data_IF_190328432339
#
_entry.id   IF_190328432339
#
_cell.length_a   1.000
_cell.length_b   1.000
_cell.length_c   1.000
_cell.angle_alpha   90.00
_cell.angle_beta   90.00
_cell.angle_gamma   90.00
#
_symmetry.space_group_name_H-M   'P 1'
#
loop_
_entity.id
_entity.type
_entity.pdbx_description
1 polymer ?
#
# COMPACT_ATOMS: atom_id res chain seq x y z
N UNK A 1 55.83 0.71 -12.98
CA UNK A 1 54.63 0.82 -13.99
C UNK A 1 53.47 0.25 -13.26
N UNK A 2 54.18 -1.06 -12.29
CA UNK A 2 53.38 -2.43 -11.77
C UNK A 2 52.81 -1.49 -10.56
N UNK A 3 53.32 -0.60 -10.13
CA UNK A 3 52.53 0.13 -8.38
C UNK A 3 51.26 0.71 -8.53
N UNK A 4 50.92 1.45 -9.67
CA UNK A 4 50.33 2.29 -10.03
C UNK A 4 48.97 1.43 -10.33
N UNK A 5 48.65 0.48 -11.18
CA UNK A 5 48.20 -0.51 -11.81
C UNK A 5 47.13 -0.91 -10.21
N UNK A 6 47.67 -1.50 -9.05
CA UNK A 6 47.47 -2.13 -8.51
C UNK A 6 46.66 -1.02 -7.58
N UNK A 7 47.10 0.31 -7.21
CA UNK A 7 46.01 0.93 -6.62
C UNK A 7 44.92 1.66 -7.21
N UNK A 8 44.98 1.33 -8.62
CA UNK A 8 43.72 1.68 -9.47
C UNK A 8 42.63 0.56 -8.89
N UNK A 9 43.14 -0.79 -9.32
CA UNK A 9 42.38 -2.29 -9.25
C UNK A 9 41.47 -1.81 -7.35
N UNK A 10 42.66 -1.54 -6.55
CA UNK A 10 41.99 -1.19 -5.28
C UNK A 10 40.90 -0.26 -4.96
N UNK A 11 41.00 0.75 -5.59
CA UNK A 11 40.22 2.03 -5.56
C UNK A 11 39.13 1.59 -6.25
N UNK A 12 39.10 0.89 -7.15
CA UNK A 12 37.93 0.58 -8.31
C UNK A 12 37.31 -0.68 -7.07
N UNK A 13 37.71 -1.86 -6.87
CA UNK A 13 37.26 -2.58 -6.40
C UNK A 13 36.61 -2.01 -4.70
N UNK A 14 36.89 -1.19 -4.14
CA UNK A 14 36.21 -0.32 -2.93
C UNK A 14 35.25 0.63 -3.32
N UNK A 15 35.34 1.17 -4.31
CA UNK A 15 34.08 1.82 -5.05
C UNK A 15 32.68 1.32 -5.09
N UNK A 16 32.87 0.11 -6.01
CA UNK A 16 32.09 -0.82 -6.44
C UNK A 16 31.75 -1.74 -4.77
N UNK A 17 31.91 -2.10 -4.51
CA UNK A 17 31.77 -2.47 -3.19
C UNK A 17 31.05 -1.71 -1.64
N UNK A 18 31.06 -0.25 -1.59
CA UNK A 18 30.95 0.53 -1.45
C UNK A 18 29.10 0.87 -1.85
N UNK A 19 29.09 0.78 -3.31
CA UNK A 19 27.95 1.03 -4.17
C UNK A 19 27.03 0.38 -4.15
N UNK A 20 27.11 -0.71 -3.90
CA UNK A 20 27.10 -1.80 -3.98
C UNK A 20 26.12 -2.72 -2.70
N UNK A 21 26.44 -2.13 -1.52
CA UNK A 21 25.68 -2.60 0.02
C UNK A 21 25.16 -1.46 0.19
N UNK A 22 24.97 -0.28 -0.63
CA UNK A 22 24.04 0.97 -0.26
C UNK A 22 22.85 0.30 -0.88
N UNK A 23 23.35 0.67 -2.34
CA UNK A 23 22.00 -0.37 -3.49
C UNK A 23 20.97 -1.44 -2.23
N UNK A 24 21.66 -2.03 -1.74
CA UNK A 24 21.36 -3.65 -1.38
C UNK A 24 20.33 -2.75 -0.10
N UNK A 25 21.14 -1.92 0.60
CA UNK A 25 20.13 -1.45 2.05
C UNK A 25 19.06 -1.13 1.31
N UNK A 26 19.09 -0.13 0.51
CA UNK A 26 17.78 0.56 -0.48
C UNK A 26 16.75 -0.02 -0.80
N UNK A 27 17.32 -1.41 -1.69
CA UNK A 27 16.61 -2.42 -1.83
C UNK A 27 15.93 -2.81 -0.89
N UNK A 28 16.91 -3.52 0.09
CA UNK A 28 15.88 -4.16 1.56
C UNK A 28 15.14 -3.32 1.67
N UNK A 29 15.15 -1.87 2.13
CA UNK A 29 13.91 -0.68 2.82
C UNK A 29 12.70 -0.89 1.84
N UNK A 30 13.17 -0.82 0.43
CA UNK A 30 12.03 -0.93 -0.75
C UNK A 30 11.20 -2.42 -0.84
N UNK A 31 11.91 -3.10 -0.23
CA UNK A 31 11.03 -4.53 -0.21
C UNK A 31 10.18 -4.73 0.98
N UNK A 32 11.08 -3.85 2.35
CA UNK A 32 10.14 -4.10 3.62
C UNK A 32 9.01 -2.83 3.36
N UNK A 33 9.21 -1.75 2.67
CA UNK A 33 7.81 -0.95 2.08
C UNK A 33 7.23 -1.41 1.89
N UNK A 34 7.37 -2.82 0.68
CA UNK A 34 6.22 -2.79 -0.24
C UNK A 34 5.51 -4.16 0.38
N UNK A 35 5.86 -4.74 1.09
CA UNK A 35 5.70 -6.09 2.23
C UNK A 35 4.38 -5.36 3.21
N UNK A 36 4.96 -4.02 3.55
CA UNK A 36 3.89 -3.58 4.38
C UNK A 36 2.93 -3.16 4.18
N UNK A 37 2.76 -2.73 2.85
CA UNK A 37 1.56 -2.06 2.26
C UNK A 37 0.89 -1.20 3.42
N UNK A 38 1.36 -0.10 3.31
CA UNK A 38 1.06 0.84 4.57
C UNK A 38 -0.54 1.54 3.80
N UNK A 39 -0.35 2.14 3.11
CA UNK A 39 -1.84 2.55 2.16
C UNK A 39 -2.35 1.36 0.58
N UNK A 40 -3.69 1.18 0.36
CA UNK A 40 -3.27 0.68 -0.75
C UNK A 40 -5.18 0.97 -1.12
N UNK A 41 -5.39 1.03 -2.16
CA UNK A 41 -6.83 1.66 -2.76
C UNK A 41 -7.26 0.51 -3.29
N UNK A 42 -8.68 0.10 -2.72
CA UNK A 42 -9.77 -1.21 -2.15
C UNK A 42 -10.44 -0.96 -2.98
N UNK A 43 -11.50 -1.50 -3.64
CA UNK A 43 -12.46 -1.96 -4.26
C UNK A 43 -13.84 -2.73 -3.61
N UNK A 44 -14.92 -2.36 -3.00
CA UNK A 44 -15.68 -2.93 -2.02
C UNK A 44 -17.51 -2.66 -2.88
N UNK A 45 -18.11 -3.58 -2.88
CA UNK A 45 -19.23 -3.70 -2.76
C UNK A 45 -20.10 -3.61 -1.48
N UNK A 46 -20.90 -2.66 -1.89
CA UNK A 46 -21.86 -2.38 -0.78
C UNK A 46 -23.01 -3.46 -0.45
N UNK A 47 -23.04 -4.15 0.48
CA UNK A 47 -23.91 -5.43 0.74
C UNK A 47 -25.71 -5.05 1.33
N UNK A 48 -25.27 -3.90 2.25
CA UNK A 48 -26.74 -2.93 2.87
C UNK A 48 -26.72 -2.04 2.23
N UNK A 49 -28.15 -1.68 2.21
CA UNK A 49 -28.55 -0.13 1.95
C UNK A 49 -28.15 0.99 2.42
N UNK A 50 -28.06 0.45 3.73
CA UNK A 50 -27.24 1.72 4.54
C UNK A 50 -25.81 1.76 5.07
N UNK A 51 -25.15 1.15 4.08
CA UNK A 51 -23.66 1.17 3.80
C UNK A 51 -22.78 -0.05 5.37
N UNK A 52 -23.50 -0.18 6.46
CA UNK A 52 -23.03 -0.76 7.12
C UNK A 52 -22.23 -2.30 7.32
N UNK A 53 -22.17 -2.58 5.78
CA UNK A 53 -21.43 -3.80 5.67
C UNK A 53 -21.31 -3.52 4.12
N UNK A 54 -19.74 -3.60 3.92
CA UNK A 54 -19.14 -3.61 2.87
C UNK A 54 -18.33 -4.96 2.28
N UNK A 55 -18.44 -5.57 0.91
CA UNK A 55 -17.48 -6.54 0.57
C UNK A 55 -15.86 -6.16 -0.29
N UNK A 56 -15.08 -6.38 0.65
CA UNK A 56 -14.17 -6.13 -0.29
C UNK A 56 -13.38 -6.94 -1.28
N UNK A 57 -13.53 -8.80 -1.05
CA UNK A 57 -13.31 -9.16 -1.94
C UNK A 57 -14.29 -10.52 -1.28
N UNK A 58 -14.21 -11.76 -2.22
CA UNK A 58 -15.46 -12.70 -2.20
C UNK A 58 -15.16 -13.48 -0.15
N UNK A 59 -14.43 -13.36 0.33
CA UNK A 59 -14.58 -13.87 1.66
C UNK A 59 -14.33 -12.71 2.76
N UNK A 60 -14.38 -11.50 2.60
CA UNK A 60 -13.83 -10.07 3.44
C UNK A 60 -15.29 -9.52 3.29
N UNK A 61 -15.64 -9.26 4.61
CA UNK A 61 -17.04 -8.40 4.67
C UNK A 61 -16.36 -7.41 5.88
N UNK A 62 -16.66 -6.35 5.62
CA UNK A 62 -16.39 -5.23 7.21
C UNK A 62 -17.49 -5.00 7.50
N UNK A 63 -17.65 -4.98 8.72
CA UNK A 63 -18.33 -4.15 9.75
C UNK A 63 -18.11 -2.57 10.02
N UNK A 64 -19.33 -1.70 10.40
CA UNK A 64 -19.00 -0.18 10.89
C UNK A 64 -18.20 -0.07 11.41
N UNK A 65 -17.63 -0.73 12.43
CA UNK A 65 -16.25 -0.70 13.30
C UNK A 65 -15.06 0.01 12.31
N UNK A 66 -15.01 -1.03 10.97
CA UNK A 66 -13.80 -0.95 10.15
C UNK A 66 -13.93 -0.13 9.40
N UNK A 67 -15.29 0.86 9.55
CA UNK A 67 -15.55 1.74 8.53
C UNK A 67 -15.35 3.17 8.40
N UNK A 68 -14.59 3.72 8.11
CA UNK A 68 -14.48 5.29 8.20
C UNK A 68 -15.30 5.71 6.94
N UNK A 69 -16.12 6.93 7.34
CA UNK A 69 -16.75 7.83 6.10
C UNK A 69 -16.18 9.11 6.01
N UNK A 70 -16.36 9.46 4.72
CA UNK A 70 -16.41 10.97 3.99
C UNK A 70 -17.78 11.33 3.78
N UNK A 71 -17.73 12.60 4.04
CA UNK A 71 -18.71 13.64 3.55
C UNK A 71 -19.39 12.98 2.61
N UNK A 72 -18.39 13.20 1.61
CA UNK A 72 -18.90 12.79 0.61
C UNK A 72 -19.75 10.96 0.03
N UNK A 73 -19.14 10.46 1.03
CA UNK A 73 -19.56 8.77 1.19
C UNK A 73 -20.57 8.64 2.26
N UNK A 74 -21.17 9.81 2.02
CA UNK A 74 -22.27 9.46 3.47
C UNK A 74 -23.56 8.34 3.30
N UNK A 75 -23.11 7.46 4.26
CA UNK A 75 -24.30 6.19 3.86
C UNK A 75 -25.66 6.45 3.33
N UNK A 76 -26.40 7.31 3.09
CA UNK A 76 -27.79 7.72 2.64
C UNK A 76 -27.48 7.76 1.03
N UNK A 77 -26.18 8.39 0.57
CA UNK A 77 -25.80 8.46 -0.91
C UNK A 77 -25.68 6.98 -1.29
N UNK A 78 -25.46 5.60 -0.75
CA UNK A 78 -24.91 4.77 -1.19
C UNK A 78 -26.43 3.45 -1.08
N UNK A 79 -26.30 2.66 -2.36
CA UNK A 79 -27.01 1.55 -2.42
C UNK A 79 -26.52 0.84 -2.61
N UNK A 80 -27.54 -0.26 -1.99
CA UNK A 80 -27.12 -2.29 -2.46
C UNK A 80 -26.72 -2.39 -3.63
N UNK A 81 -25.49 -2.85 -3.56
CA UNK A 81 -24.78 -3.13 -4.89
C UNK A 81 -23.76 -1.96 -5.87
N UNK A 82 -23.43 -1.24 -4.91
CA UNK A 82 -22.40 0.13 -5.07
C UNK A 82 -21.22 -0.24 -5.26
N UNK A 83 -20.65 -0.23 -6.36
CA UNK A 83 -19.10 -0.30 -6.19
C UNK A 83 -18.37 1.09 -5.38
N UNK A 84 -17.97 0.75 -4.45
CA UNK A 84 -16.82 2.14 -3.69
C UNK A 84 -15.45 1.91 -3.44
N UNK A 85 -14.67 2.71 -3.49
CA UNK A 85 -13.21 2.84 -3.71
C UNK A 85 -13.10 3.64 -2.19
N UNK A 86 -11.98 2.28 -1.89
CA UNK A 86 -11.59 3.21 -0.29
C UNK A 86 -9.96 2.72 -0.26
N UNK A 87 -9.81 3.27 0.77
CA UNK A 87 -8.01 3.26 1.24
C UNK A 87 -7.78 2.37 2.92
N UNK A 88 -7.16 1.46 2.24
CA UNK A 88 -6.95 0.44 3.44
C UNK A 88 -5.63 1.30 3.95
N UNK A 89 -5.98 1.95 5.45
CA UNK A 89 -5.02 2.25 6.46
C UNK A 89 -3.72 1.26 7.21
N UNK A 90 -3.05 1.84 7.45
CA UNK A 90 -1.70 0.83 7.76
C UNK A 90 -2.28 0.09 9.31
N UNK A 91 -1.50 -1.08 9.52
CA UNK A 91 -2.00 -1.80 10.35
C UNK A 91 -3.31 -2.65 10.03
N UNK A 92 -3.92 -2.17 8.68
CA UNK A 92 -4.81 -3.54 8.37
C UNK A 92 -6.00 -3.80 8.19
N UNK A 93 -6.84 -3.27 9.48
CA UNK A 93 -7.99 -3.45 10.04
C UNK A 93 -9.04 -2.42 9.64
N UNK A 94 -8.66 -0.90 9.15
CA UNK A 94 -9.41 0.12 8.96
C UNK A 94 -9.85 0.63 7.45
N UNK A 95 -10.48 1.29 7.67
CA UNK A 95 -10.73 1.51 5.47
C UNK A 95 -11.61 2.45 5.50
N UNK A 96 -11.13 3.53 4.92
CA UNK A 96 -11.97 4.44 4.31
C UNK A 96 -12.42 4.41 3.51
N UNK A 97 -13.45 5.22 3.06
CA UNK A 97 -14.35 4.91 2.14
C UNK A 97 -14.49 6.35 1.42
N UNK A 98 -13.94 6.46 0.42
CA UNK A 98 -13.83 7.98 -0.30
C UNK A 98 -15.10 8.25 -1.33
N UNK A 99 -15.36 7.58 -2.30
CA UNK A 99 -16.40 7.85 -3.14
C UNK A 99 -17.01 6.62 -3.55
N UNK A 100 -18.18 6.39 -4.42
CA UNK A 100 -18.49 5.81 -5.36
C UNK A 100 -18.09 5.53 -6.57
N UNK A 101 -17.84 4.47 -6.85
CA UNK A 101 -17.58 4.64 -8.53
C UNK A 101 -19.10 4.64 -9.40
N UNK A 102 -18.78 5.60 -10.67
CA UNK A 102 -19.84 5.56 -11.46
C UNK A 102 -20.19 4.77 -12.42
#
# INVERSE_FOLDING_TARGET
MGNILWIWNYLEVITIAATSLTQLIKKIAEDARKAAKPCTIVIGTVLKADSSKIKVNQKLILTDEFLYFTETASKSKLKKGDKVVMIRADGGQKYLVVDRMV
#
